data_IF_632498398799
#
_entry.id   IF_632498398799
#
_cell.length_a   1.000
_cell.length_b   1.000
_cell.length_c   1.000
_cell.angle_alpha   90.00
_cell.angle_beta   90.00
_cell.angle_gamma   90.00
#
_symmetry.space_group_name_H-M   'P 1'
#
loop_
_entity.id
_entity.type
_entity.pdbx_description
1 polymer ?
#
# COMPACT_ATOMS: atom_id res chain seq x y z
N UNK A 1 4.56 36.44 18.55
CA UNK A 1 3.38 35.12 17.80
C UNK A 1 3.99 35.08 16.42
N UNK A 2 5.18 34.19 16.62
CA UNK A 2 6.00 33.81 15.24
C UNK A 2 5.90 32.12 15.59
N UNK A 3 5.77 31.65 16.53
CA UNK A 3 5.44 30.38 16.48
C UNK A 3 4.77 29.39 15.93
N UNK A 4 3.40 30.20 15.58
CA UNK A 4 2.59 28.97 15.06
C UNK A 4 2.68 29.08 13.30
N UNK A 5 3.65 30.03 12.61
CA UNK A 5 3.79 29.43 11.25
C UNK A 5 4.60 28.34 10.64
N UNK A 6 5.61 28.08 11.72
CA UNK A 6 6.71 27.00 11.58
C UNK A 6 6.10 25.68 12.04
N UNK A 7 5.19 25.75 12.41
CA UNK A 7 4.67 24.25 13.04
C UNK A 7 3.10 24.02 11.71
N UNK A 8 2.37 24.81 11.35
CA UNK A 8 2.01 24.62 10.23
C UNK A 8 2.59 24.39 9.04
N UNK A 9 3.62 24.82 8.60
CA UNK A 9 4.56 24.59 7.53
C UNK A 9 5.00 23.44 7.73
N UNK A 10 5.19 22.54 8.65
CA UNK A 10 5.74 21.41 9.34
C UNK A 10 4.48 20.23 9.26
N UNK A 11 2.96 20.58 9.65
CA UNK A 11 2.29 19.96 9.45
C UNK A 11 1.66 19.45 7.77
N UNK A 12 1.74 20.84 7.10
CA UNK A 12 1.37 20.65 5.65
C UNK A 12 2.57 19.47 4.82
N UNK A 13 3.68 19.50 4.84
CA UNK A 13 4.26 19.25 4.56
C UNK A 13 4.62 17.40 5.02
N UNK A 14 4.42 17.44 6.45
CA UNK A 14 4.13 15.78 6.66
C UNK A 14 2.60 14.94 6.20
N UNK A 15 1.61 15.91 5.86
CA UNK A 15 -0.09 15.16 5.68
C UNK A 15 0.90 15.34 3.72
N UNK A 16 1.51 15.94 2.82
CA UNK A 16 1.46 16.05 1.63
C UNK A 16 2.58 14.76 1.71
N UNK A 17 3.26 14.57 2.43
CA UNK A 17 4.56 13.35 2.60
C UNK A 17 3.45 11.69 2.77
N UNK A 18 2.33 12.01 3.72
CA UNK A 18 1.55 10.83 3.68
C UNK A 18 0.42 10.41 2.51
N UNK A 19 0.15 11.87 1.99
CA UNK A 19 -0.39 11.30 0.87
C UNK A 19 0.20 10.64 -0.35
N UNK A 20 1.46 11.42 -0.64
CA UNK A 20 2.00 10.68 -1.22
C UNK A 20 2.55 9.72 -1.51
N UNK A 21 2.56 9.02 -0.10
CA UNK A 21 3.39 7.41 0.27
C UNK A 21 1.78 6.80 -0.10
N UNK A 22 0.80 7.26 0.39
CA UNK A 22 -0.21 6.29 0.32
C UNK A 22 -0.93 6.34 -0.85
N UNK A 23 -0.99 7.27 -1.81
CA UNK A 23 -1.43 7.30 -3.30
C UNK A 23 -0.22 6.30 -3.75
N UNK A 24 1.09 5.95 -3.88
CA UNK A 24 2.23 5.32 -4.46
C UNK A 24 1.66 3.90 -3.57
N UNK A 25 1.75 3.50 -2.55
CA UNK A 25 0.78 2.57 -2.24
C UNK A 25 -0.22 1.97 -2.93
N UNK A 26 -1.10 2.76 -3.09
CA UNK A 26 -2.51 2.38 -3.84
C UNK A 26 -2.43 1.97 -5.37
N UNK A 27 -1.47 3.18 -5.72
CA UNK A 27 -0.94 2.74 -7.34
C UNK A 27 -0.11 1.66 -7.60
N UNK A 28 0.89 1.34 -6.70
CA UNK A 28 1.33 -0.02 -6.68
C UNK A 28 0.35 -1.64 -6.27
N UNK A 29 -0.08 -0.99 -5.11
CA UNK A 29 -1.22 -2.44 -5.03
C UNK A 29 -2.26 -2.60 -6.08
N UNK A 30 -2.96 -1.50 -7.11
CA UNK A 30 -3.67 -2.08 -7.96
C UNK A 30 -2.97 -2.17 -9.38
N UNK A 31 -1.55 -2.09 -9.72
CA UNK A 31 -0.69 -2.76 -10.46
C UNK A 31 -0.75 -4.38 -10.11
N UNK A 32 -0.10 -4.43 -8.31
CA UNK A 32 -0.29 -6.11 -8.34
C UNK A 32 -1.53 -7.32 -8.74
N UNK A 33 -2.79 -5.95 -8.20
CA UNK A 33 -4.07 -6.57 -8.65
C UNK A 33 -4.37 -6.81 -9.71
N UNK A 34 -4.04 -5.82 -10.69
CA UNK A 34 -4.10 -6.28 -12.33
C UNK A 34 -3.21 -7.25 -13.19
N UNK A 35 -2.09 -7.70 -12.07
CA UNK A 35 -0.89 -8.52 -12.84
C UNK A 35 -0.42 -9.49 -11.74
N UNK A 36 -1.94 -9.97 -10.64
CA UNK A 36 -1.83 -11.06 -10.10
C UNK A 36 -1.30 -12.52 -10.72
N UNK A 37 -2.28 -12.99 -11.99
CA UNK A 37 -2.11 -13.76 -12.47
C UNK A 37 -0.43 -13.80 -13.31
N UNK A 38 -0.11 -13.03 -13.34
CA UNK A 38 1.27 -12.70 -14.03
C UNK A 38 2.68 -12.91 -13.73
N UNK A 39 2.27 -12.52 -11.90
CA UNK A 39 3.13 -12.67 -10.95
C UNK A 39 2.99 -14.07 -10.43
N UNK A 40 1.57 -14.85 -10.34
CA UNK A 40 1.79 -16.48 -10.02
C UNK A 40 2.37 -17.43 -11.08
N UNK A 41 2.23 -16.61 -12.28
CA UNK A 41 3.16 -17.51 -13.43
C UNK A 41 4.21 -17.46 -13.41
N UNK A 42 5.16 -16.27 -13.59
CA UNK A 42 6.37 -15.82 -13.28
C UNK A 42 7.22 -16.14 -12.46
N UNK A 43 6.92 -15.81 -11.37
CA UNK A 43 7.65 -15.58 -9.69
C UNK A 43 8.05 -16.88 -9.25
N UNK A 44 9.18 -17.09 -8.62
CA UNK A 44 9.29 -18.48 -7.73
C UNK A 44 8.58 -18.68 -6.86
N UNK A 45 8.13 -17.83 -6.34
CA UNK A 45 6.83 -17.64 -5.02
C UNK A 45 5.57 -18.17 -5.23
N UNK A 46 5.92 -17.35 -6.62
CA UNK A 46 4.22 -17.47 -7.46
C UNK A 46 4.07 -19.06 -7.69
N UNK A 47 4.53 -19.55 -8.26
CA UNK A 47 4.73 -21.08 -8.76
C UNK A 47 4.82 -22.11 -7.24
N UNK A 48 5.67 -21.61 -6.23
CA UNK A 48 5.35 -22.92 -5.15
C UNK A 48 4.24 -22.23 -4.31
N UNK A 49 3.07 -21.45 -4.50
CA UNK A 49 2.04 -20.96 -3.95
C UNK A 49 0.90 -21.78 -4.91
N UNK A 50 1.77 -21.91 -5.77
CA UNK A 50 0.25 -22.43 -7.01
C UNK A 50 0.47 -23.97 -7.08
N UNK A 51 1.64 -24.61 -6.41
CA UNK A 51 2.17 -25.76 -5.99
C UNK A 51 1.43 -26.11 -4.68
N UNK A 52 1.37 -25.44 -3.75
CA UNK A 52 0.83 -25.72 -2.52
C UNK A 52 -0.84 -25.26 -2.17
N UNK A 53 -1.69 -24.43 -3.19
CA UNK A 53 -2.85 -24.14 -2.93
C UNK A 53 -3.94 -24.51 -3.94
N UNK A 54 -3.41 -24.32 -5.07
CA UNK A 54 -3.65 -24.85 -6.61
C UNK A 54 -3.52 -23.57 -7.23
N UNK A 55 -3.55 -23.16 -8.59
CA UNK A 55 -3.99 -21.62 -9.19
C UNK A 55 -4.63 -20.94 -9.02
N UNK A 56 -6.20 -21.12 -8.39
CA UNK A 56 -7.24 -20.33 -8.17
C UNK A 56 -7.03 -19.26 -7.01
N UNK A 57 -6.38 -20.72 -6.02
CA UNK A 57 -6.38 -20.11 -4.71
C UNK A 57 -4.68 -18.90 -4.36
N UNK A 58 -3.63 -18.75 -5.56
CA UNK A 58 -2.61 -18.49 -5.35
C UNK A 58 -3.02 -17.06 -5.59
N UNK A 59 -3.96 -17.02 -6.87
CA UNK A 59 -3.77 -15.73 -7.28
C UNK A 59 -5.18 -14.89 -6.86
N UNK A 60 -6.08 -15.35 -5.82
CA UNK A 60 -6.97 -15.10 -4.82
C UNK A 60 -6.08 -14.40 -3.91
N UNK A 61 -5.19 -15.48 -3.35
CA UNK A 61 -4.00 -15.22 -2.04
C UNK A 61 -3.07 -13.76 -2.46
N UNK A 62 -2.93 -13.86 -3.76
CA UNK A 62 -1.99 -12.36 -4.04
C UNK A 62 -2.73 -11.45 -4.49
N UNK A 63 -4.05 -11.78 -4.91
CA UNK A 63 -4.94 -10.20 -4.88
C UNK A 63 -5.33 -9.73 -3.79
N UNK A 64 -5.45 -10.86 -2.65
CA UNK A 64 -6.32 -10.30 -1.23
C UNK A 64 -4.55 -9.65 -0.35
N UNK A 65 -3.51 -9.83 -0.16
CA UNK A 65 -2.44 -8.84 -0.07
C UNK A 65 -2.14 -7.48 -1.13
N UNK A 66 -2.42 -7.20 -2.39
CA UNK A 66 -3.02 -6.33 -2.94
C UNK A 66 -3.63 -5.45 -2.30
N UNK A 67 -4.93 -6.06 -2.03
CA UNK A 67 -6.28 -5.34 -1.56
C UNK A 67 -6.03 -4.68 -0.12
N UNK A 68 -5.07 -5.19 0.44
CA UNK A 68 -4.60 -4.67 2.07
C UNK A 68 -3.84 -4.15 1.76
N UNK A 69 -2.78 -4.05 0.91
CA UNK A 69 -2.61 -2.74 0.55
C UNK A 69 -2.57 -1.68 0.29
N UNK A 70 -3.98 -1.56 -0.52
CA UNK A 70 -4.61 -0.97 -1.25
C UNK A 70 -5.47 -0.16 -0.22
N UNK A 71 -5.87 -0.99 0.90
CA UNK A 71 -6.50 -0.64 2.01
C UNK A 71 -5.24 0.54 3.21
N UNK A 72 -4.44 0.26 3.26
CA UNK A 72 -3.72 0.68 4.12
C UNK A 72 -2.87 2.09 3.60
N UNK A 73 -2.95 2.04 2.47
CA UNK A 73 -2.20 3.26 1.76
C UNK A 73 -3.47 4.26 1.54
N UNK A 74 -5.07 3.60 1.06
CA UNK A 74 -6.23 4.32 1.59
C UNK A 74 -5.78 5.14 2.93
N UNK A 75 -6.07 4.21 3.85
CA UNK A 75 -5.88 4.54 5.06
C UNK A 75 -4.91 5.79 5.49
N UNK A 76 -3.43 5.95 4.95
CA UNK A 76 -2.52 6.65 5.28
C UNK A 76 -2.68 7.82 4.42
N UNK A 77 -3.28 8.23 2.90
CA UNK A 77 -3.27 8.96 2.09
C UNK A 77 -4.69 9.28 2.47
N UNK A 78 -5.83 8.90 3.61
CA UNK A 78 -6.86 9.41 4.40
C UNK A 78 -6.47 10.35 5.61
N UNK A 79 -5.03 10.17 6.01
CA UNK A 79 -4.71 10.96 7.07
C UNK A 79 -5.34 9.85 8.74
N UNK A 80 -5.63 8.72 8.37
CA UNK A 80 -6.30 7.99 9.21
C UNK A 80 -4.89 7.09 10.50
N UNK A 81 -3.93 6.99 9.60
CA UNK A 81 -2.65 6.43 9.89
C UNK A 81 -1.77 7.30 9.66
N UNK A 82 -1.86 7.74 10.93
CA UNK A 82 -0.37 8.67 11.07
C UNK A 82 0.78 8.56 11.58
N UNK A 83 2.06 7.86 10.91
CA UNK A 83 3.32 6.97 11.43
C UNK A 83 4.03 8.19 12.82
N UNK A 84 3.93 8.92 12.45
CA UNK A 84 4.88 10.20 12.92
C UNK A 84 4.13 10.68 14.42
N UNK A 85 3.01 9.53 14.83
CA UNK A 85 2.33 10.10 15.96
C UNK A 85 2.59 8.87 17.36
N UNK A 86 3.13 8.06 16.40
CA UNK A 86 3.68 6.48 16.86
C UNK A 86 4.71 6.74 17.73
N UNK A 87 6.08 7.89 17.36
CA UNK A 87 7.06 7.88 18.28
C UNK A 87 6.65 8.43 19.32
#
# INVERSE_FOLDING_TARGET
MVIGAAESRKGDRVISQELAMGLALIGMSLFFLQRAVWIVAETRKGQWLKSRLGEDRAVMTVRLIAMSFALIGGLLAAGVIEPWRWE
#
